data_IF_833656431296
#
_entry.id   IF_833656431296
#
_cell.length_a   1.000
_cell.length_b   1.000
_cell.length_c   1.000
_cell.angle_alpha   90.00
_cell.angle_beta   90.00
_cell.angle_gamma   90.00
#
_symmetry.space_group_name_H-M   'P 1'
#
loop_
_entity.id
_entity.type
_entity.pdbx_description
1 polymer ?
#
# COMPACT_ATOMS: atom_id res chain seq x y z
N UNK A 1 -10.93 -8.11 9.64
CA UNK A 1 -9.56 -7.45 9.48
C UNK A 1 -8.42 -8.37 9.17
N UNK A 2 -7.84 -9.22 9.24
CA UNK A 2 -6.57 -9.65 9.24
C UNK A 2 -6.34 -9.69 8.08
N UNK A 3 -7.32 -9.75 7.02
CA UNK A 3 -7.23 -9.78 5.71
C UNK A 3 -6.53 -7.89 5.39
N UNK A 4 -6.95 -7.30 5.62
CA UNK A 4 -6.60 -5.48 5.48
C UNK A 4 -5.16 -5.42 6.09
N UNK A 5 -5.23 -6.29 7.29
CA UNK A 5 -3.15 -5.88 7.97
C UNK A 5 -2.51 -7.07 6.77
N UNK A 6 -3.03 -7.57 6.28
CA UNK A 6 -1.87 -8.46 5.52
C UNK A 6 -1.73 -7.39 4.13
N UNK A 7 -2.77 -7.45 3.73
CA UNK A 7 -2.82 -6.35 2.57
C UNK A 7 -2.09 -4.79 2.81
N UNK A 8 -2.03 -4.61 3.68
CA UNK A 8 -1.28 -3.30 4.46
C UNK A 8 0.06 -3.74 3.90
N UNK A 9 0.80 -4.78 4.96
CA UNK A 9 1.96 -5.71 5.29
C UNK A 9 2.55 -5.46 3.96
N UNK A 10 1.93 -5.80 2.81
CA UNK A 10 2.56 -6.60 1.36
C UNK A 10 2.25 -5.33 0.40
N UNK A 11 1.63 -4.40 0.85
CA UNK A 11 1.70 -2.97 -0.17
C UNK A 11 2.86 -2.20 0.63
N UNK A 12 3.02 -1.82 1.72
CA UNK A 12 4.06 -1.22 2.61
C UNK A 12 5.62 -2.04 2.18
N UNK A 13 5.68 -3.36 2.12
CA UNK A 13 6.48 -4.14 1.32
C UNK A 13 7.04 -3.63 -0.25
N UNK A 14 5.96 -3.48 -1.05
CA UNK A 14 6.00 -2.90 -2.54
C UNK A 14 6.31 -1.62 -2.43
N UNK A 15 5.75 -0.48 -1.73
CA UNK A 15 6.23 0.61 -1.36
C UNK A 15 7.77 0.34 -1.07
N UNK A 16 8.41 -0.32 0.10
CA UNK A 16 9.80 -0.02 0.27
C UNK A 16 10.77 -0.50 -0.68
N UNK A 17 10.40 -1.05 -1.54
CA UNK A 17 11.45 -1.61 -2.31
C UNK A 17 10.99 -1.49 -4.22
N UNK A 18 9.86 -0.54 -4.22
CA UNK A 18 10.08 -0.06 -5.35
C UNK A 18 9.13 -0.37 -6.64
N UNK A 19 8.74 -1.40 -5.86
CA UNK A 19 7.82 -2.39 -7.03
C UNK A 19 6.10 -1.97 -7.14
N UNK A 20 5.82 -1.82 -8.43
CA UNK A 20 4.83 -1.58 -8.95
C UNK A 20 3.98 -2.70 -9.63
N UNK A 21 2.97 -3.11 -9.43
CA UNK A 21 2.57 -4.14 -9.75
C UNK A 21 1.52 -3.99 -10.92
N UNK A 22 1.50 -2.75 -11.43
CA UNK A 22 0.63 -2.33 -12.52
C UNK A 22 -1.00 -3.00 -13.15
N UNK A 23 -1.29 -3.69 -12.07
CA UNK A 23 -2.93 -4.32 -12.16
C UNK A 23 -3.59 -4.71 -11.39
N UNK A 24 -4.05 -3.85 -10.10
CA UNK A 24 -4.30 -4.29 -8.98
C UNK A 24 -5.58 -4.20 -8.86
N UNK A 25 -6.33 -5.00 -9.88
CA UNK A 25 -8.03 -5.37 -9.73
C UNK A 25 -8.41 -6.15 -8.91
N UNK A 26 -9.44 -6.12 -8.51
CA UNK A 26 -9.94 -7.03 -7.02
C UNK A 26 -9.65 -8.29 -6.86
N UNK A 27 -9.87 -8.59 -7.97
CA UNK A 27 -9.63 -10.33 -8.44
C UNK A 27 -7.92 -10.96 -8.27
N UNK A 28 -7.15 -9.46 -8.53
CA UNK A 28 -5.90 -9.91 -8.20
C UNK A 28 -4.88 -9.59 -6.76
N UNK A 29 -6.31 -9.50 -6.35
CA UNK A 29 -5.88 -9.17 -4.33
C UNK A 29 -5.99 -10.84 -3.66
N UNK A 30 -4.89 -11.30 -3.82
CA UNK A 30 -4.95 -12.70 -2.79
C UNK A 30 -5.17 -12.08 -1.30
N UNK A 31 -6.37 -12.98 -0.76
CA UNK A 31 -6.30 -12.59 0.79
C UNK A 31 -5.63 -13.40 2.11
N UNK A 32 -4.52 -14.38 0.95
CA UNK A 32 -3.33 -14.35 1.85
C UNK A 32 -2.46 -13.39 1.98
N UNK A 33 -2.39 -12.31 1.30
CA UNK A 33 -1.49 -11.25 1.07
C UNK A 33 -0.30 -11.55 0.76
N UNK A 34 -0.61 -12.83 -0.40
CA UNK A 34 0.60 -12.78 -1.50
C UNK A 34 0.71 -12.10 -2.45
N UNK A 35 1.58 -11.99 -3.18
CA UNK A 35 1.54 -10.65 -4.41
C UNK A 35 1.13 -11.86 -5.25
N UNK A 36 0.31 -11.61 -6.34
CA UNK A 36 -0.16 -12.51 -7.23
C UNK A 36 -0.22 -11.95 -8.90
N UNK A 37 -0.66 -13.02 -9.84
CA UNK A 37 -0.92 -12.42 -11.40
C UNK A 37 0.43 -11.37 -11.35
N UNK A 38 1.18 -11.63 -12.05
CA UNK A 38 2.51 -10.75 -12.61
C UNK A 38 2.21 -10.81 -14.08
N UNK A 39 1.62 -9.85 -14.50
CA UNK A 39 1.70 -8.90 -15.53
C UNK A 39 2.42 -7.66 -16.09
N UNK A 40 2.11 -6.20 -16.18
CA UNK A 40 2.87 -5.44 -16.45
C UNK A 40 3.15 -4.96 -15.41
N UNK A 41 3.99 -5.95 -14.39
CA UNK A 41 4.79 -5.39 -13.13
C UNK A 41 6.57 -4.86 -13.58
N UNK A 42 6.79 -3.43 -12.52
CA UNK A 42 8.19 -2.92 -12.93
C UNK A 42 8.59 -2.67 -11.28
N UNK A 43 10.06 -2.61 -11.23
CA UNK A 43 10.82 -2.04 -10.05
C UNK A 43 11.22 -0.65 -10.34
N UNK A 44 10.94 0.42 -9.96
CA UNK A 44 11.35 1.72 -10.37
C UNK A 44 13.08 1.40 -10.12
N UNK A 45 13.69 1.72 -11.47
CA UNK A 45 15.19 2.51 -11.58
C UNK A 45 15.57 3.87 -10.66
N UNK A 46 14.99 4.55 -11.46
CA UNK A 46 14.44 5.95 -11.04
C UNK A 46 13.82 6.22 -10.38
N UNK A 47 13.93 6.54 -8.82
CA UNK A 47 12.46 7.36 -8.28
C UNK A 47 11.83 8.10 -9.14
N UNK A 48 10.53 7.93 -8.77
CA UNK A 48 9.46 8.59 -9.59
C UNK A 48 8.09 8.23 -8.89
N UNK A 49 7.47 8.87 -8.02
CA UNK A 49 6.18 8.76 -7.89
C UNK A 49 4.95 8.09 -8.48
N UNK A 50 4.81 8.84 -9.74
CA UNK A 50 3.64 8.47 -10.31
C UNK A 50 4.50 7.51 -11.66
N UNK A 51 5.69 6.43 -11.65
CA UNK A 51 5.70 5.62 -12.27
C UNK A 51 4.54 4.75 -12.55
N UNK A 52 4.16 4.21 -13.74
CA UNK A 52 3.11 3.28 -14.37
C UNK A 52 3.75 2.20 -14.89
N UNK A 53 4.63 1.35 -14.66
CA UNK A 53 4.72 -0.01 -15.64
C UNK A 53 3.95 -0.19 -16.56
N UNK A 54 2.35 -0.33 -16.66
CA UNK A 54 1.65 -0.88 -17.27
C UNK A 54 1.15 0.85 -18.38
N UNK A 55 1.72 0.04 -19.70
CA UNK A 55 1.09 0.54 -21.26
C UNK A 55 -0.93 0.94 -21.43
N UNK A 56 -1.32 0.60 -21.03
CA UNK A 56 -2.43 0.38 -20.51
C UNK A 56 -2.96 1.27 -19.92
N UNK A 57 -2.53 1.40 -18.57
CA UNK A 57 -2.69 2.44 -17.64
C UNK A 57 -2.53 4.14 -17.90
N UNK A 58 -2.84 4.48 -18.91
CA UNK A 58 -3.20 5.97 -18.98
C UNK A 58 -3.23 7.04 -18.39
N UNK A 59 -4.00 6.84 -17.28
CA UNK A 59 -4.62 7.51 -16.21
C UNK A 59 -3.96 7.55 -14.55
N UNK A 60 -2.33 6.31 -14.95
CA UNK A 60 -1.97 6.40 -13.83
C UNK A 60 -2.90 6.12 -12.48
N UNK A 61 -3.74 4.74 -13.03
CA UNK A 61 -4.97 4.21 -11.87
C UNK A 61 -4.09 3.57 -10.79
N UNK A 62 -2.95 2.48 -11.39
CA UNK A 62 -2.02 2.41 -10.56
C UNK A 62 -0.45 2.37 -10.19
N UNK A 63 -0.67 3.19 -10.70
CA UNK A 63 0.84 4.14 -10.36
C UNK A 63 1.37 3.90 -9.17
N UNK A 64 2.74 4.02 -8.90
CA UNK A 64 3.35 3.58 -7.61
C UNK A 64 2.74 4.42 -6.33
N UNK A 65 2.63 5.67 -6.26
CA UNK A 65 2.25 6.22 -5.24
C UNK A 65 0.48 6.16 -5.29
N UNK A 66 -0.47 5.68 -5.98
CA UNK A 66 -0.90 5.19 -5.99
C UNK A 66 -1.78 3.57 -5.51
N UNK A 67 -1.10 2.89 -5.50
CA UNK A 67 -1.07 1.59 -5.04
C UNK A 67 -1.40 1.05 -3.62
N UNK A 68 -1.19 2.27 -2.21
CA UNK A 68 -1.58 2.03 -0.73
C UNK A 68 -3.21 2.30 -1.05
N UNK A 69 -3.47 3.54 -1.34
CA UNK A 69 -5.13 4.01 -1.61
C UNK A 69 -5.91 3.15 -2.78
N UNK A 70 -5.48 2.75 -3.85
CA UNK A 70 -6.53 1.58 -4.72
C UNK A 70 -6.49 -0.31 -3.62
N UNK A 71 -5.54 -0.55 -3.12
CA UNK A 71 -5.76 -1.76 -2.21
C UNK A 71 -6.79 -1.13 -0.76
N UNK A 72 -6.57 0.12 -0.34
CA UNK A 72 -7.25 0.38 0.38
C UNK A 72 -9.04 0.31 0.12
N UNK A 73 -9.00 0.40 -1.13
CA UNK A 73 -10.56 0.27 -1.53
C UNK A 73 -10.76 -0.94 -1.82
N UNK A 74 -9.51 -1.91 -2.76
CA UNK A 74 -10.23 -3.57 -2.77
C UNK A 74 -10.29 -4.04 -1.49
N UNK A 75 -9.60 -3.51 -0.59
CA UNK A 75 -10.35 -4.23 1.08
C UNK A 75 -11.50 -3.66 1.26
N UNK A 76 -12.58 -2.51 0.80
CA UNK A 76 -13.43 -2.03 1.43
C UNK A 76 -14.14 -3.05 0.17
N UNK A 77 -13.92 -3.13 -0.97
CA UNK A 77 -14.84 -3.50 -1.64
C UNK A 77 -15.31 -5.50 -1.31
N UNK A 78 -13.95 -5.61 -0.82
CA UNK A 78 -14.11 -7.07 -0.31
C UNK A 78 -15.49 -7.24 0.94
N UNK A 79 -14.70 -6.13 2.35
CA UNK A 79 -15.86 -5.94 3.05
C UNK A 79 -17.18 -6.15 2.97
N UNK A 80 -17.32 -4.95 1.55
CA UNK A 80 -19.09 -4.97 1.21
C UNK A 80 -19.69 -5.59 0.69
N UNK A 81 -18.73 -6.98 -0.02
CA UNK A 81 -19.01 -8.08 -0.30
C UNK A 81 -19.70 -8.94 0.60
N UNK A 82 -18.79 -8.78 1.93
CA UNK A 82 -19.08 -10.07 2.69
C UNK A 82 -20.34 -9.38 3.48
N UNK A 83 -20.57 -7.72 3.32
CA UNK A 83 -21.93 -7.39 4.03
C UNK A 83 -23.27 -8.64 4.19
N UNK A 84 -23.63 -9.15 3.32
CA UNK A 84 -24.56 -10.27 4.03
C UNK A 84 -24.44 -11.30 4.53
N UNK A 85 -23.39 -11.54 5.20
CA UNK A 85 -22.76 -12.72 6.03
C UNK A 85 -22.56 -12.01 7.26
N UNK A 86 -22.26 -10.88 7.68
CA UNK A 86 -21.94 -9.47 8.56
C UNK A 86 -23.49 -9.22 9.61
N UNK A 87 -24.93 -9.00 8.25
CA UNK A 87 -25.65 -8.54 8.54
C UNK A 87 -26.38 -9.29 9.80
N UNK A 88 -26.54 -8.90 11.15
CA UNK A 88 -27.16 -8.76 12.40
C UNK A 88 -28.90 -8.75 12.38
N UNK A 89 -29.16 -8.02 10.97
CA UNK A 89 -30.47 -7.41 10.95
C UNK A 89 -30.64 -5.79 11.06
N UNK A 90 -28.93 -5.21 11.17
CA UNK A 90 -28.87 -4.31 11.09
C UNK A 90 -28.13 -3.76 10.55
N UNK A 91 -28.42 -2.25 9.61
CA UNK A 91 -27.77 -1.98 8.38
C UNK A 91 -26.10 -1.43 8.94
N UNK A 92 -26.16 -1.07 10.31
CA UNK A 92 -24.67 -0.66 11.04
C UNK A 92 -23.80 -1.18 10.73
N UNK A 93 -23.78 -2.63 11.12
CA UNK A 93 -22.87 -3.80 11.54
C UNK A 93 -22.42 -3.99 9.79
N UNK A 94 -22.64 -4.14 8.45
CA UNK A 94 -21.86 -3.39 7.73
C UNK A 94 -20.53 -2.10 7.75
N UNK A 95 -21.30 -0.89 8.02
CA UNK A 95 -20.84 0.04 7.83
C UNK A 95 -19.44 0.05 9.09
N UNK A 96 -19.75 -0.26 10.31
CA UNK A 96 -18.84 -0.55 11.08
C UNK A 96 -17.70 -1.31 10.63
N UNK A 97 -17.96 -2.59 10.16
CA UNK A 97 -16.98 -3.50 10.01
C UNK A 97 -15.89 -2.57 8.73
N UNK A 98 -16.32 -2.09 7.80
CA UNK A 98 -16.01 -1.56 6.55
C UNK A 98 -14.76 -0.07 7.17
N UNK A 99 -15.66 0.42 8.27
CA UNK A 99 -14.71 1.55 8.97
C UNK A 99 -13.67 1.02 9.84
N UNK A 100 -13.52 -0.22 10.28
CA UNK A 100 -12.93 -0.98 11.31
C UNK A 100 -11.66 -1.12 10.26
N UNK A 101 -11.98 -2.23 9.21
CA UNK A 101 -11.28 -2.78 8.20
C UNK A 101 -10.21 -1.32 7.81
N UNK A 102 -10.81 -0.60 7.40
CA UNK A 102 -10.16 0.92 6.46
C UNK A 102 -9.18 0.95 7.70
N UNK A 103 -9.31 1.84 8.85
CA UNK A 103 -8.95 1.96 10.26
C UNK A 103 -7.63 0.90 10.55
N UNK A 104 -7.99 -0.55 10.45
CA UNK A 104 -6.97 -1.19 10.64
C UNK A 104 -5.71 -1.45 9.17
N UNK A 105 -6.52 -1.18 8.34
CA UNK A 105 -5.36 -1.20 7.08
C UNK A 105 -4.22 0.21 7.01
N UNK A 106 -5.00 0.92 7.42
CA UNK A 106 -3.83 2.49 7.39
C UNK A 106 -3.15 2.30 8.43
N UNK A 107 -3.38 1.75 9.77
CA UNK A 107 -2.57 1.82 11.03
C UNK A 107 -1.54 0.79 10.83
N UNK A 108 -2.10 -0.61 10.19
CA UNK A 108 -1.31 -1.26 9.24
C UNK A 108 -0.48 -1.05 8.63
N UNK A 109 -0.52 -0.28 7.40
CA UNK A 109 0.40 0.04 6.47
C UNK A 109 1.27 0.84 7.16
N UNK A 110 1.35 2.28 7.74
CA UNK A 110 2.00 3.29 8.37
C UNK A 110 2.71 2.30 9.46
N UNK A 111 2.80 1.98 10.23
CA UNK A 111 3.45 1.22 10.92
C UNK A 111 4.72 0.85 10.40
N UNK A 112 4.08 -0.30 8.98
CA UNK A 112 5.21 -1.37 8.10
C UNK A 112 5.63 -0.41 7.32
N UNK A 113 5.32 0.40 6.95
CA UNK A 113 5.88 1.21 6.07
C UNK A 113 7.08 1.90 6.60
N UNK A 114 6.81 2.80 7.98
CA UNK A 114 7.79 3.22 8.74
C UNK A 114 8.87 2.22 9.49
N UNK A 115 8.73 0.91 9.58
CA UNK A 115 9.08 0.24 9.99
C UNK A 115 10.14 -0.51 9.10
N UNK A 116 9.45 -0.61 7.68
CA UNK A 116 10.44 -0.90 6.72
C UNK A 116 11.51 0.37 6.14
N UNK A 117 11.52 1.26 5.86
CA UNK A 117 12.47 2.45 5.98
C UNK A 117 13.42 2.73 6.67
N UNK A 118 12.65 2.65 7.88
CA UNK A 118 13.84 2.87 9.25
C UNK A 118 14.65 1.99 9.17
N UNK A 119 14.52 0.59 8.45
CA UNK A 119 15.45 -0.16 8.37
C UNK A 119 16.35 -0.29 7.34
N UNK A 120 15.92 0.41 5.94
CA UNK A 120 16.52 1.05 4.94
C UNK A 120 17.56 1.76 5.06
N UNK A 121 17.08 2.49 6.24
CA UNK A 121 17.95 3.85 6.50
C UNK A 121 19.23 3.56 8.18
N UNK A 122 19.10 2.27 8.14
CA UNK A 122 20.00 2.25 9.01
C UNK A 122 19.38 2.31 10.45
N UNK A 123 18.39 3.42 10.75
CA UNK A 123 17.54 4.02 12.39
C UNK A 123 17.40 2.63 13.29
N UNK A 124 18.39 2.11 14.07
CA UNK A 124 18.09 0.72 14.28
C UNK A 124 17.31 0.88 16.07
N UNK A 125 17.71 2.15 16.39
CA UNK A 125 17.20 2.73 18.07
C UNK A 125 16.14 3.71 17.64
N UNK A 126 14.98 3.12 18.25
CA UNK A 126 13.50 3.93 18.52
C UNK A 126 13.33 5.22 18.68
N UNK A 127 13.68 6.13 17.76
CA UNK A 127 12.54 7.30 18.36
C UNK A 127 11.17 7.43 17.51
N UNK A 128 10.86 6.86 18.30
CA UNK A 128 8.89 6.68 17.24
C UNK A 128 8.47 7.99 17.30
N UNK A 129 8.61 8.61 16.28
CA UNK A 129 7.79 10.11 16.15
C UNK A 129 7.84 10.50 15.12
N UNK A 130 7.12 11.63 14.88
CA UNK A 130 6.85 12.42 13.71
C UNK A 130 8.11 12.58 13.50
N UNK A 131 9.45 12.77 13.48
CA UNK A 131 10.71 12.64 12.86
C UNK A 131 11.20 12.04 11.42
N UNK A 132 10.53 11.12 12.22
CA UNK A 132 11.02 9.37 10.83
C UNK A 132 10.36 9.32 10.12
N UNK A 133 9.00 10.63 9.93
CA UNK A 133 8.22 10.71 9.04
C UNK A 133 7.93 11.94 8.08
N UNK A 134 8.97 13.18 8.77
CA UNK A 134 9.28 14.38 7.72
C UNK A 134 10.76 13.56 7.50
N UNK A 135 12.16 13.03 8.12
CA UNK A 135 12.84 12.35 7.44
C UNK A 135 12.59 11.78 6.03
N UNK A 136 11.44 11.01 5.95
CA UNK A 136 11.44 10.06 4.37
C UNK A 136 10.38 10.72 3.78
N UNK A 137 10.04 11.81 3.85
CA UNK A 137 9.17 12.70 3.20
C UNK A 137 10.31 13.61 2.48
N UNK A 138 11.07 14.37 3.28
CA UNK A 138 12.37 14.67 2.83
C UNK A 138 13.18 13.96 1.72
N UNK A 139 13.62 13.00 2.09
CA UNK A 139 14.66 11.59 1.74
C UNK A 139 13.54 11.61 -0.01
N UNK A 140 12.18 11.13 0.10
CA UNK A 140 11.57 11.08 -1.35
C UNK A 140 11.61 12.13 -2.05
N UNK A 141 11.28 12.90 -2.07
CA UNK A 141 11.38 14.44 -2.48
C UNK A 141 12.45 14.96 -2.99
N UNK A 142 13.66 14.37 -2.18
CA UNK A 142 15.18 14.89 -2.90
C UNK A 142 15.47 13.80 -3.94
N UNK A 143 15.07 12.33 -3.73
CA UNK A 143 15.13 11.54 -4.91
C UNK A 143 14.28 11.93 -6.30
N UNK A 144 13.44 11.78 -5.99
CA UNK A 144 12.24 13.06 -6.85
C UNK A 144 12.65 13.70 -7.54
N UNK A 145 13.52 14.81 -7.32
CA UNK A 145 13.75 16.40 -7.69
C UNK A 145 15.28 15.55 -8.44
N UNK A 146 16.18 14.86 -7.89
CA UNK A 146 17.23 14.42 -8.40
C UNK A 146 17.49 13.20 -9.50
N UNK A 147 16.04 13.15 -9.52
CA UNK A 147 16.20 11.41 -10.20
C UNK A 147 17.41 10.00 -9.76
N UNK A 148 17.08 9.94 -8.49
CA UNK A 148 18.15 9.11 -7.77
C UNK A 148 17.68 7.71 -7.88
N UNK A 149 18.59 7.18 -8.39
CA UNK A 149 18.11 5.96 -8.39
C UNK A 149 17.94 5.42 -6.89
N UNK A 150 16.47 4.07 -6.69
CA UNK A 150 15.83 3.88 -5.79
C UNK A 150 16.50 2.51 -4.76
N UNK A 151 17.66 1.68 -5.78
CA UNK A 151 18.04 0.86 -5.26
C UNK A 151 19.34 1.04 -4.56
N UNK A 152 20.53 1.82 -5.31
CA UNK A 152 21.60 2.48 -4.92
C UNK A 152 21.90 3.17 -3.48
#
# INVERSE_FOLDING_TARGET
IEVARRTARLVAAWQAVGFVHGVLNTDNMAVSGDTIDYGPFGFMDLFDPDYVPNNSDATGRYSYRQQPKVCAWNVQQLVRSLSPLLDDGSTDTAQRAEAAATTAYWTEFKAEYRRRYRRKLGLLVSDEGVADDRLLDWLLDVMQTTGADYTN
#
